data_IF_812997481863
#
_entry.id   IF_812997481863
#
_cell.length_a   1.000
_cell.length_b   1.000
_cell.length_c   1.000
_cell.angle_alpha   90.00
_cell.angle_beta   90.00
_cell.angle_gamma   90.00
#
_symmetry.space_group_name_H-M   'P 1'
#
loop_
_entity.id
_entity.type
_entity.pdbx_description
1 polymer ?
#
# COMPACT_ATOMS: atom_id res chain seq x y z
N UNK A 1 -21.25 -14.20 2.98
CA UNK A 1 -20.72 -13.77 4.06
C UNK A 1 -19.65 -12.42 2.99
N UNK A 2 -19.37 -11.37 3.59
CA UNK A 2 -18.73 -10.07 2.92
C UNK A 2 -17.37 -10.21 3.20
N UNK A 3 -16.96 -10.47 2.05
CA UNK A 3 -14.85 -11.01 1.90
C UNK A 3 -15.02 -9.09 2.32
N UNK A 4 -13.82 -8.99 2.96
CA UNK A 4 -13.14 -7.62 3.68
C UNK A 4 -11.51 -7.78 3.84
N UNK A 5 -11.06 -6.58 2.69
CA UNK A 5 -9.94 -6.73 1.83
C UNK A 5 -8.73 -5.92 2.96
N UNK A 6 -8.23 -5.77 3.18
CA UNK A 6 -6.65 -4.47 3.72
C UNK A 6 -5.90 -4.34 2.46
N UNK A 7 -5.66 -2.70 2.52
CA UNK A 7 -4.88 -2.23 1.72
C UNK A 7 -3.45 -2.92 2.20
N UNK A 8 -2.55 -3.19 1.22
CA UNK A 8 -1.19 -3.85 1.48
C UNK A 8 -0.33 -2.75 0.56
N UNK A 9 -0.69 -2.59 -0.66
CA UNK A 9 0.14 -1.38 -1.62
C UNK A 9 -0.23 -0.66 -2.14
N UNK A 10 -0.13 0.66 -2.58
CA UNK A 10 -0.64 2.16 -3.46
C UNK A 10 0.51 2.04 -4.12
N UNK A 11 0.88 1.19 -5.81
CA UNK A 11 1.61 2.22 -6.51
C UNK A 11 0.93 3.56 -6.87
N UNK A 12 1.65 4.56 -7.34
CA UNK A 12 1.52 5.74 -8.09
C UNK A 12 2.54 6.23 -8.52
N UNK A 13 1.51 6.58 -9.86
CA UNK A 13 2.19 7.29 -11.18
C UNK A 13 2.50 8.86 -10.69
N UNK A 14 3.44 9.67 -10.77
CA UNK A 14 3.69 10.97 -10.54
C UNK A 14 4.25 11.92 -11.96
N UNK A 15 3.61 12.67 -12.67
CA UNK A 15 4.14 13.36 -13.85
C UNK A 15 3.16 12.96 -14.62
N UNK A 16 3.19 13.34 -15.96
CA UNK A 16 2.68 13.01 -17.08
C UNK A 16 2.72 11.83 -17.38
N UNK A 17 1.70 11.43 -18.54
CA UNK A 17 1.24 10.23 -18.88
C UNK A 17 2.52 9.30 -19.28
N UNK A 18 3.32 10.28 -20.27
CA UNK A 18 4.33 9.47 -21.20
C UNK A 18 5.98 10.13 -20.17
N UNK A 19 5.43 11.01 -19.13
CA UNK A 19 6.91 11.37 -18.57
C UNK A 19 6.60 11.10 -17.00
N UNK A 20 7.04 10.50 -16.13
CA UNK A 20 6.95 10.61 -14.64
C UNK A 20 7.91 9.49 -13.82
N UNK A 21 7.23 9.22 -13.02
CA UNK A 21 8.36 8.22 -11.72
C UNK A 21 7.23 7.41 -11.36
N UNK A 22 7.60 6.59 -10.97
CA UNK A 22 6.96 6.19 -10.02
C UNK A 22 7.37 5.28 -8.76
N UNK A 23 6.39 5.51 -7.73
CA UNK A 23 6.39 5.27 -6.64
C UNK A 23 5.69 3.97 -5.88
N UNK A 24 6.20 3.51 -4.97
CA UNK A 24 5.06 2.42 -4.02
C UNK A 24 5.06 2.44 -2.57
N UNK A 25 3.72 2.69 -1.92
CA UNK A 25 3.76 2.84 -0.40
C UNK A 25 3.43 1.19 -0.44
N UNK A 26 4.37 0.65 0.91
CA UNK A 26 3.87 -0.77 0.99
C UNK A 26 4.01 -0.75 2.62
N UNK A 27 2.72 -1.29 2.94
CA UNK A 27 2.50 -1.51 4.12
C UNK A 27 3.48 -3.32 4.88
N UNK A 28 4.11 -3.10 6.25
CA UNK A 28 4.87 -3.85 6.53
C UNK A 28 3.93 -4.69 7.47
N UNK A 29 3.49 -5.38 7.72
CA UNK A 29 2.48 -6.39 8.68
C UNK A 29 3.30 -6.12 10.11
N UNK A 30 4.70 -6.58 10.06
CA UNK A 30 5.01 -6.72 11.35
C UNK A 30 5.03 -5.61 12.38
N UNK A 31 4.90 -4.54 11.88
CA UNK A 31 4.83 -2.74 12.88
C UNK A 31 3.68 -2.43 12.63
N UNK A 32 3.21 -2.73 11.39
CA UNK A 32 1.71 -1.96 10.67
C UNK A 32 2.32 -1.00 10.20
N UNK A 33 3.41 -0.21 9.83
CA UNK A 33 4.37 0.93 9.15
C UNK A 33 4.65 0.93 7.98
N UNK A 34 3.62 2.02 7.08
CA UNK A 34 3.87 2.26 5.65
C UNK A 34 5.73 2.98 5.43
N UNK A 35 5.81 2.23 4.56
CA UNK A 35 6.73 2.97 3.65
C UNK A 35 6.93 3.14 2.31
N UNK A 36 6.85 4.52 1.60
CA UNK A 36 7.73 4.82 0.18
C UNK A 36 8.16 4.53 -0.14
N UNK A 37 8.75 3.85 -1.22
CA UNK A 37 9.94 3.16 -2.17
C UNK A 37 9.66 4.17 -3.58
N UNK A 38 10.71 4.02 -3.96
CA UNK A 38 10.74 4.68 -4.99
C UNK A 38 12.43 4.38 -5.49
N UNK A 39 12.46 3.72 -6.53
CA UNK A 39 13.87 2.75 -6.76
C UNK A 39 14.78 2.60 -5.46
N UNK A 40 15.99 3.25 -5.49
CA UNK A 40 16.68 2.51 -4.40
C UNK A 40 16.16 3.38 -2.93
N UNK A 41 15.38 4.14 -2.90
CA UNK A 41 15.26 5.14 -1.89
C UNK A 41 14.18 4.18 -0.83
N UNK A 42 13.79 4.27 0.37
CA UNK A 42 12.99 3.62 0.94
C UNK A 42 12.76 4.67 1.84
N UNK A 43 11.88 5.02 2.98
CA UNK A 43 11.57 6.03 3.85
C UNK A 43 10.09 5.54 4.25
N UNK A 44 10.53 5.70 5.59
CA UNK A 44 8.87 5.88 6.67
C UNK A 44 7.55 6.76 6.24
N UNK A 45 6.54 6.59 6.07
CA UNK A 45 5.41 7.51 5.70
C UNK A 45 4.30 7.20 6.75
N UNK A 46 3.01 8.27 6.85
CA UNK A 46 2.45 7.85 8.11
C UNK A 46 1.03 7.27 6.78
N UNK A 47 0.38 6.68 7.49
CA UNK A 47 -0.73 5.81 6.29
C UNK A 47 -1.82 7.04 6.25
N UNK A 48 -1.82 8.07 6.64
CA UNK A 48 -2.85 9.31 5.98
C UNK A 48 -2.60 9.17 4.75
N UNK A 49 -1.11 9.46 4.65
CA UNK A 49 -0.31 9.99 3.09
C UNK A 49 -0.65 9.40 2.61
N UNK A 50 -0.61 7.67 2.49
CA UNK A 50 -0.94 6.56 1.60
C UNK A 50 -2.61 7.24 0.93
N UNK A 51 -3.29 7.04 1.97
CA UNK A 51 -4.98 7.18 2.11
C UNK A 51 -4.98 8.52 0.75
N UNK A 52 -4.26 9.61 1.03
CA UNK A 52 -4.17 10.70 -0.06
C UNK A 52 -3.26 10.78 -1.05
N UNK A 53 -2.58 9.89 -1.49
CA UNK A 53 -1.49 9.79 -2.74
C UNK A 53 -2.84 9.53 -3.75
N UNK A 54 -2.53 9.71 -5.29
CA UNK A 54 -3.03 8.99 -6.21
C UNK A 54 -2.53 7.63 -6.13
N UNK A 55 -3.68 6.54 -7.01
CA UNK A 55 -3.40 5.36 -7.22
C UNK A 55 -3.86 5.05 -8.81
N UNK A 56 -2.75 4.13 -8.95
CA UNK A 56 -1.93 4.00 -9.98
C UNK A 56 -2.63 2.22 -10.42
N UNK A 57 -2.13 1.63 -9.29
CA UNK A 57 -2.38 0.14 -8.97
C UNK A 57 -2.57 -0.11 -7.56
N UNK A 58 -3.48 -0.69 -7.06
CA UNK A 58 -3.58 -0.98 -5.46
C UNK A 58 -3.70 -2.64 -5.67
N UNK A 59 -3.03 -2.98 -4.71
CA UNK A 59 -2.78 -4.47 -4.18
C UNK A 59 -3.63 -4.49 -2.59
N UNK A 60 -4.66 -5.35 -2.88
CA UNK A 60 -5.51 -5.67 -1.69
C UNK A 60 -5.40 -7.34 -1.04
N UNK A 61 -5.28 -7.52 0.55
CA UNK A 61 -5.03 -8.56 0.41
C UNK A 61 -6.72 -9.20 1.11
N UNK A 62 -7.34 -10.87 0.64
CA UNK A 62 -8.11 -10.60 1.84
C UNK A 62 -7.96 -10.98 3.41
N UNK A 63 -8.89 -10.11 3.95
CA UNK A 63 -9.29 -10.38 5.60
C UNK A 63 -9.40 -12.06 6.11
N UNK A 64 -8.18 -12.73 6.00
CA UNK A 64 -9.13 -14.23 6.73
C UNK A 64 -9.33 -13.93 8.00
N UNK A 65 -10.51 -14.14 8.40
CA UNK A 65 -10.72 -14.37 10.42
C UNK A 65 -10.28 -15.70 10.50
N UNK A 66 -9.45 -15.11 11.20
CA UNK A 66 -8.47 -16.02 12.85
C UNK A 66 -9.39 -16.81 13.04
N UNK A 67 -9.77 -17.83 12.70
CA UNK A 67 -10.55 -18.78 13.32
C UNK A 67 -10.23 -19.34 14.48
N UNK A 68 -10.40 -19.23 15.94
CA UNK A 68 -9.81 -19.32 17.04
C UNK A 68 -9.80 -20.66 16.95
N UNK A 69 -8.33 -21.67 17.56
CA UNK A 69 -8.26 -22.21 17.76
C UNK A 69 -8.95 -22.86 18.60
N UNK A 70 -9.62 -24.34 19.12
CA UNK A 70 -10.60 -24.90 19.98
C UNK A 70 -10.04 -25.34 21.08
#
# INVERSE_FOLDING_TARGET
MLKKYNLIANVVHDGKPEEGIYKVFVQRKSDELWYEMQDLHVGEVLPQVVALSGAYLQIYEQHVLQVPES
#
